data_IF_246665430222
#
_entry.id   IF_246665430222
#
_cell.length_a   1.000
_cell.length_b   1.000
_cell.length_c   1.000
_cell.angle_alpha   90.00
_cell.angle_beta   90.00
_cell.angle_gamma   90.00
#
_symmetry.space_group_name_H-M   'P 1'
#
loop_
_entity.id
_entity.type
_entity.pdbx_description
1 polymer ?
#
# COMPACT_ATOMS: atom_id res chain seq x y z
N UNK A 1 -14.26 33.81 29.53
CA UNK A 1 -13.47 33.39 28.84
C UNK A 1 -14.50 31.48 28.11
N UNK A 2 -14.56 31.89 26.61
CA UNK A 2 -15.13 30.56 26.29
C UNK A 2 -13.77 29.71 25.90
N UNK A 3 -14.41 28.24 26.03
CA UNK A 3 -13.80 26.79 25.79
C UNK A 3 -13.49 26.22 24.14
N UNK A 4 -12.15 26.03 24.06
CA UNK A 4 -11.66 25.27 23.38
C UNK A 4 -12.27 24.25 22.98
N UNK A 5 -13.40 23.65 22.86
CA UNK A 5 -14.19 22.49 22.71
C UNK A 5 -13.53 21.79 21.05
N UNK A 6 -12.11 20.93 21.47
CA UNK A 6 -11.42 20.06 20.63
C UNK A 6 -12.05 18.98 20.14
N UNK A 7 -13.40 19.55 18.78
CA UNK A 7 -13.35 18.12 17.78
C UNK A 7 -12.58 17.75 17.59
N UNK A 8 -12.51 16.15 17.98
CA UNK A 8 -11.59 14.87 17.77
C UNK A 8 -11.61 14.93 15.87
N UNK A 9 -11.29 15.49 15.41
CA UNK A 9 -11.09 14.70 13.76
C UNK A 9 -11.80 13.64 13.54
N UNK A 10 -13.13 13.51 12.73
CA UNK A 10 -13.10 11.83 12.69
C UNK A 10 -11.78 11.19 11.98
N UNK A 11 -11.85 10.20 12.01
CA UNK A 11 -10.53 8.97 11.24
C UNK A 11 -10.90 9.49 10.11
N UNK A 12 -9.71 9.58 9.13
CA UNK A 12 -9.67 9.84 8.02
C UNK A 12 -9.79 8.69 6.95
N UNK A 13 -10.66 7.99 6.24
CA UNK A 13 -10.58 6.98 5.27
C UNK A 13 -10.23 6.85 4.27
N UNK A 14 -10.57 7.88 3.36
CA UNK A 14 -9.58 8.51 2.14
C UNK A 14 -8.85 9.31 2.11
N UNK A 15 -8.28 9.72 1.34
CA UNK A 15 -7.30 11.08 1.06
C UNK A 15 -7.62 11.03 -0.29
N UNK A 16 -7.95 12.16 -1.04
CA UNK A 16 -7.75 12.29 -2.37
C UNK A 16 -6.09 13.03 -2.77
N UNK A 17 -5.05 12.68 -3.30
CA UNK A 17 -3.70 13.11 -3.70
C UNK A 17 -4.01 13.43 -5.31
N UNK A 18 -2.55 14.35 -5.56
CA UNK A 18 -2.49 14.35 -6.52
C UNK A 18 -3.61 15.80 -7.35
N UNK A 19 -3.88 16.50 -6.55
CA UNK A 19 -5.03 17.56 -6.87
C UNK A 19 -6.19 16.68 -7.28
N UNK A 20 -6.56 15.55 -6.60
CA UNK A 20 -7.60 14.79 -6.89
C UNK A 20 -7.92 13.52 -7.71
N UNK A 21 -5.85 13.29 -8.46
CA UNK A 21 -6.43 12.62 -9.81
C UNK A 21 -6.34 11.00 -9.07
N UNK A 22 -5.79 10.63 -7.88
CA UNK A 22 -6.07 9.13 -7.19
C UNK A 22 -7.01 9.58 -5.71
N UNK A 23 -7.93 8.98 -5.64
CA UNK A 23 -8.09 8.66 -4.06
C UNK A 23 -7.75 7.78 -3.41
N UNK A 24 -6.98 7.86 -2.45
CA UNK A 24 -6.02 6.75 -1.80
C UNK A 24 -7.06 6.38 -0.51
N UNK A 25 -7.76 4.94 -0.59
CA UNK A 25 -8.57 4.45 0.46
C UNK A 25 -8.17 3.44 1.56
N UNK A 26 -8.16 3.52 2.96
CA UNK A 26 -8.00 2.75 3.38
C UNK A 26 -9.31 1.50 3.87
N UNK A 27 -8.45 0.43 3.82
CA UNK A 27 -9.39 -0.51 4.27
C UNK A 27 -10.07 -0.51 5.81
N UNK A 28 -11.13 -1.29 5.26
CA UNK A 28 -12.39 -0.70 6.97
C UNK A 28 -11.39 -1.60 8.37
N UNK A 29 -11.03 -0.48 9.37
CA UNK A 29 -10.47 -0.47 10.46
C UNK A 29 -8.94 -0.20 10.34
N UNK A 30 -8.68 0.49 8.78
CA UNK A 30 -7.23 1.52 9.24
C UNK A 30 -8.23 2.57 8.59
N UNK A 31 -6.86 3.62 8.82
CA UNK A 31 -7.39 5.28 8.77
C UNK A 31 -6.18 5.56 8.22
N UNK A 32 -6.05 6.22 7.17
CA UNK A 32 -5.01 7.49 6.36
C UNK A 32 -4.73 8.73 7.82
N UNK A 33 -2.80 8.50 7.76
CA UNK A 33 -2.71 9.50 8.72
C UNK A 33 -2.19 10.72 7.63
N UNK A 34 -3.28 11.82 7.66
CA UNK A 34 -2.97 12.98 7.31
C UNK A 34 -1.50 13.42 6.97
N UNK A 35 -0.83 13.51 8.31
CA UNK A 35 0.57 14.12 8.47
C UNK A 35 1.51 13.32 8.26
N UNK A 36 1.42 11.76 7.87
CA UNK A 36 2.35 10.80 6.41
C UNK A 36 1.81 10.40 5.57
N UNK A 37 1.46 12.15 4.99
CA UNK A 37 1.05 12.11 3.21
C UNK A 37 2.59 13.10 2.72
N UNK A 38 3.22 11.99 1.34
CA UNK A 38 4.35 13.34 1.54
C UNK A 38 4.20 12.78 -0.33
N UNK A 39 3.71 14.25 -0.80
CA UNK A 39 3.01 14.08 -2.04
C UNK A 39 4.41 15.10 -2.86
N UNK A 40 4.47 15.14 -4.20
CA UNK A 40 5.30 15.71 -4.85
C UNK A 40 4.70 16.28 -6.27
N UNK A 41 5.39 16.83 -6.98
CA UNK A 41 4.40 17.41 -8.09
C UNK A 41 3.46 16.50 -9.22
N UNK A 42 3.85 14.91 -9.10
CA UNK A 42 3.89 13.94 -10.02
C UNK A 42 3.57 12.61 -9.32
N UNK A 43 4.21 12.22 -7.94
CA UNK A 43 3.72 11.13 -7.28
C UNK A 43 3.44 11.55 -5.63
N UNK A 44 2.85 10.31 -4.91
CA UNK A 44 2.23 10.98 -4.02
C UNK A 44 2.37 9.36 -2.90
N UNK A 45 3.07 9.18 -1.71
CA UNK A 45 3.27 7.82 -0.48
C UNK A 45 2.17 8.66 0.53
N UNK A 46 1.24 7.91 0.62
CA UNK A 46 0.08 8.12 1.90
C UNK A 46 0.71 6.97 2.91
N UNK A 47 0.73 6.85 4.24
CA UNK A 47 0.74 6.12 5.00
C UNK A 47 -0.42 5.89 5.86
N UNK A 48 -0.75 4.53 6.09
CA UNK A 48 -2.12 3.83 6.84
C UNK A 48 -1.67 3.53 7.39
N UNK A 49 -2.17 3.70 9.03
CA UNK A 49 -2.03 2.81 10.55
C UNK A 49 -3.60 2.82 11.04
N UNK A 50 -3.43 1.55 11.91
CA UNK A 50 -4.80 1.29 12.74
C UNK A 50 -5.59 2.33 13.06
N UNK A 51 -6.60 3.07 12.80
CA UNK A 51 -7.50 3.97 13.25
C UNK A 51 -7.14 3.77 15.11
N UNK A 52 -6.83 5.23 15.32
CA UNK A 52 -6.80 5.39 16.97
C UNK A 52 -8.22 5.93 17.19
N UNK A 53 -8.75 5.11 18.88
CA UNK A 53 -10.11 5.75 19.54
C UNK A 53 -11.07 4.51 19.30
N UNK A 54 -11.11 3.30 19.33
CA UNK A 54 -11.69 2.31 19.63
C UNK A 54 -11.39 1.25 20.28
N UNK A 55 -11.62 0.56 21.39
CA UNK A 55 -11.60 -0.37 22.32
C UNK A 55 -10.62 -1.11 21.24
N UNK A 56 -9.45 -1.64 22.25
CA UNK A 56 -8.93 -2.53 21.32
C UNK A 56 -8.98 -3.35 20.15
N UNK A 57 -8.59 -2.51 19.42
CA UNK A 57 -9.05 -2.42 17.95
C UNK A 57 -8.36 -3.69 17.30
N UNK A 58 -9.00 -4.85 17.12
CA UNK A 58 -8.41 -6.28 17.39
C UNK A 58 -7.74 -6.98 15.90
N UNK A 59 -7.91 -5.99 15.32
CA UNK A 59 -6.86 -5.36 14.00
C UNK A 59 -5.21 -6.22 13.93
N UNK A 60 -4.75 -6.75 12.63
CA UNK A 60 -3.61 -7.19 12.98
C UNK A 60 -2.86 -5.81 13.03
N UNK A 61 -1.19 -6.26 13.90
CA UNK A 61 -0.97 -4.31 13.71
C UNK A 61 0.08 -4.50 12.35
N UNK A 62 -0.43 -3.63 11.58
CA UNK A 62 0.08 -3.60 9.76
C UNK A 62 0.05 -2.62 9.93
N UNK A 63 1.07 -2.11 9.08
CA UNK A 63 1.72 -0.78 8.01
C UNK A 63 1.04 -0.80 6.71
N UNK A 64 0.37 -0.13 6.30
CA UNK A 64 -0.12 0.00 5.02
C UNK A 64 0.41 1.07 4.30
N UNK A 65 0.73 1.20 3.22
CA UNK A 65 1.11 2.71 2.42
C UNK A 65 0.61 2.70 0.80
N UNK A 66 -0.01 3.33 0.38
CA UNK A 66 0.11 3.82 -0.79
C UNK A 66 1.01 4.68 -1.77
N UNK A 67 1.88 4.10 -2.17
CA UNK A 67 2.74 4.76 -3.11
C UNK A 67 1.80 5.17 -4.80
N UNK A 68 1.93 6.24 -5.70
CA UNK A 68 1.28 6.40 -6.21
C UNK A 68 2.26 7.42 -7.36
N UNK A 69 2.50 6.80 -8.18
CA UNK A 69 3.55 6.80 -9.19
C UNK A 69 3.09 7.71 -10.48
N UNK A 70 3.97 8.46 -11.26
CA UNK A 70 3.67 9.66 -12.06
C UNK A 70 2.49 9.46 -13.98
N UNK A 71 1.69 10.20 -14.28
CA UNK A 71 0.91 9.84 -15.12
C UNK A 71 1.70 9.13 -16.58
N UNK A 72 0.95 8.15 -16.87
CA UNK A 72 1.28 7.79 -18.25
C UNK A 72 2.33 6.56 -17.80
N UNK A 73 2.66 6.39 -16.21
CA UNK A 73 3.09 4.65 -15.68
C UNK A 73 2.11 3.87 -15.24
N UNK A 74 1.00 3.97 -15.66
CA UNK A 74 -0.36 2.85 -15.85
C UNK A 74 0.43 2.02 -17.04
N UNK A 75 -0.16 0.46 -16.57
CA UNK A 75 0.48 -0.74 -17.51
C UNK A 75 -0.88 -1.90 -17.00
N UNK A 76 -1.43 -2.43 -18.17
CA UNK A 76 -2.50 -3.20 -18.21
C UNK A 76 -1.66 -4.45 -17.53
N UNK A 77 -1.64 -4.98 -16.54
CA UNK A 77 -2.20 -5.54 -14.89
C UNK A 77 -1.88 -7.14 -15.74
N UNK A 78 -2.83 -7.12 -16.71
CA UNK A 78 -3.78 -8.57 -16.96
C UNK A 78 -2.73 -8.79 -17.94
N UNK A 79 -2.57 -8.00 -18.93
CA UNK A 79 -1.78 -8.43 -20.68
C UNK A 79 -0.11 -8.75 -19.67
N UNK A 80 0.35 -7.76 -18.31
CA UNK A 80 1.58 -7.74 -18.16
C UNK A 80 1.82 -8.42 -17.52
N UNK A 81 1.40 -9.37 -16.59
CA UNK A 81 1.63 -10.50 -15.71
C UNK A 81 2.77 -11.01 -15.78
N UNK A 82 3.15 -11.89 -16.81
CA UNK A 82 4.63 -12.63 -16.99
C UNK A 82 5.31 -11.78 -16.70
N UNK A 83 5.42 -10.58 -17.52
CA UNK A 83 6.56 -9.57 -17.63
C UNK A 83 7.16 -9.18 -16.17
N UNK A 84 5.96 -8.84 -15.78
CA UNK A 84 6.04 -8.01 -13.93
C UNK A 84 6.53 -9.37 -12.92
N UNK A 85 6.10 -10.71 -13.36
CA UNK A 85 7.12 -11.25 -12.59
C UNK A 85 8.44 -11.51 -12.96
N UNK A 86 8.88 -11.93 -14.23
CA UNK A 86 10.28 -11.56 -14.72
C UNK A 86 10.76 -10.72 -14.14
N UNK A 87 9.90 -9.37 -14.23
CA UNK A 87 10.76 -8.44 -13.51
C UNK A 87 11.02 -8.12 -12.20
N UNK A 88 10.05 -7.99 -11.53
CA UNK A 88 9.91 -8.78 -10.00
C UNK A 88 11.15 -10.03 -9.43
N UNK A 89 10.91 -11.12 -10.26
CA UNK A 89 12.39 -11.93 -10.44
C UNK A 89 13.57 -11.54 -10.84
N UNK A 90 13.74 -10.85 -11.31
CA UNK A 90 15.54 -10.18 -11.68
C UNK A 90 15.97 -9.48 -10.51
N UNK A 91 17.60 -9.00 -11.05
CA UNK A 91 18.03 -7.93 -9.75
C UNK A 91 17.53 -7.06 -9.39
N UNK A 92 17.46 -6.23 -10.86
CA UNK A 92 17.17 -4.50 -10.84
C UNK A 92 15.46 -4.84 -9.92
N UNK A 93 14.83 -5.75 -10.75
CA UNK A 93 13.07 -5.79 -9.64
C UNK A 93 13.44 -6.31 -8.27
N UNK A 94 14.07 -7.22 -8.00
CA UNK A 94 14.25 -7.29 -6.18
C UNK A 94 15.01 -6.05 -5.72
N UNK A 95 16.11 -5.35 -6.29
CA UNK A 95 16.85 -4.17 -5.70
C UNK A 95 15.22 -2.89 -5.18
N UNK A 96 14.29 -2.80 -6.78
CA UNK A 96 13.06 -1.90 -6.75
C UNK A 96 12.10 -2.31 -5.18
N UNK A 97 12.32 -3.67 -4.88
CA UNK A 97 11.38 -4.01 -3.85
C UNK A 97 11.84 -4.10 -2.91
N UNK A 98 12.85 -3.72 -2.87
CA UNK A 98 13.81 -4.04 -0.97
C UNK A 98 13.71 -2.32 -0.65
N UNK A 99 13.80 -2.30 0.68
CA UNK A 99 13.85 -1.13 1.49
C UNK A 99 15.42 -0.34 1.14
N UNK A 100 16.23 -1.44 1.37
CA UNK A 100 17.81 -0.56 1.14
C UNK A 100 18.35 -0.64 -0.79
N UNK A 101 17.37 -1.08 -1.35
CA UNK A 101 17.68 -0.45 -2.67
C UNK A 101 18.94 -1.94 -3.53
N UNK A 102 18.75 -2.98 -2.24
CA UNK A 102 19.67 -3.83 -2.89
C UNK A 102 18.65 -4.97 -2.98
N UNK A 103 18.91 -6.29 -4.26
CA UNK A 103 18.22 -7.02 -4.40
C UNK A 103 18.38 -8.74 -3.53
N UNK A 104 19.67 -8.55 -3.23
CA UNK A 104 20.35 -9.44 -2.06
C UNK A 104 19.60 -9.63 -0.63
N UNK A 105 18.97 -8.63 -0.39
CA UNK A 105 18.08 -8.76 0.74
C UNK A 105 16.40 -8.79 0.38
N UNK A 106 16.38 -9.09 -0.65
CA UNK A 106 15.24 -9.65 -0.80
C UNK A 106 14.79 -11.01 -1.32
N UNK A 107 13.83 -11.87 -1.13
CA UNK A 107 13.60 -12.69 -1.49
C UNK A 107 11.95 -13.02 -2.01
N UNK A 108 12.04 -13.13 -3.22
CA UNK A 108 10.16 -13.13 -3.78
C UNK A 108 9.96 -14.54 -3.16
N UNK A 109 8.59 -14.62 -2.50
CA UNK A 109 7.93 -15.63 -2.09
C UNK A 109 6.94 -16.26 -3.40
N UNK A 110 6.45 -15.62 -3.63
CA UNK A 110 5.10 -15.64 -4.31
C UNK A 110 4.70 -14.70 -5.43
N UNK A 111 4.55 -14.88 -6.47
CA UNK A 111 4.02 -14.00 -7.33
C UNK A 111 2.79 -14.37 -8.12
N UNK A 112 1.31 -13.37 -7.96
CA UNK A 112 0.27 -13.59 -8.94
C UNK A 112 -0.74 -12.86 -9.44
N UNK A 113 -1.08 -12.68 -10.35
CA UNK A 113 -2.50 -11.90 -11.16
C UNK A 113 -3.37 -11.94 -10.57
N UNK A 114 -4.61 -11.21 -9.90
CA UNK A 114 -5.55 -10.85 -9.25
C UNK A 114 -6.80 -10.13 -9.76
N UNK A 115 -7.30 -10.03 -10.56
CA UNK A 115 -8.58 -9.29 -11.65
C UNK A 115 -7.50 -8.34 -12.29
N UNK A 116 -6.99 -7.06 -11.51
CA UNK A 116 -6.42 -5.96 -12.03
C UNK A 116 -5.11 -5.81 -11.38
N UNK A 117 -5.35 -6.51 -10.42
CA UNK A 117 -3.94 -6.57 -9.31
C UNK A 117 -2.80 -7.25 -9.17
N UNK A 118 -1.54 -7.18 -9.93
CA UNK A 118 -0.49 -7.88 -9.27
C UNK A 118 -0.01 -7.52 -8.10
N UNK A 119 0.46 -9.39 -7.37
CA UNK A 119 0.34 -9.17 -5.90
C UNK A 119 1.77 -10.31 -6.10
N UNK A 120 2.19 -9.50 -5.07
CA UNK A 120 3.77 -9.82 -4.90
C UNK A 120 3.65 -10.29 -3.16
N UNK A 121 3.92 -11.44 -2.44
CA UNK A 121 4.49 -12.33 -1.31
C UNK A 121 6.17 -11.88 -1.87
N UNK A 122 6.57 -10.89 -0.27
CA UNK A 122 8.12 -11.14 -0.57
C UNK A 122 8.64 -10.89 1.36
N UNK A 123 9.95 -11.47 0.87
CA UNK A 123 11.01 -11.19 2.14
C UNK A 123 11.88 -10.17 2.35
N UNK A 124 11.57 -9.52 2.81
CA UNK A 124 13.10 -8.55 2.72
C UNK A 124 13.98 -8.11 4.03
N UNK A 125 15.29 -8.70 4.09
CA UNK A 125 15.98 -9.17 5.29
C UNK A 125 16.68 -7.70 5.51
N UNK A 126 16.51 -6.81 4.67
CA UNK A 126 17.01 -5.22 4.92
C UNK A 126 16.31 -5.24 6.59
N UNK A 127 17.97 -4.36 7.47
CA UNK A 127 17.80 -3.96 8.65
C UNK A 127 16.72 -2.89 8.81
N UNK A 128 15.77 -3.45 8.94
CA UNK A 128 14.62 -2.35 9.30
C UNK A 128 14.19 -1.98 10.89
N UNK A 129 14.32 -1.39 12.38
CA UNK A 129 13.73 -1.91 13.60
C UNK A 129 12.29 -1.64 13.55
N UNK A 130 11.48 -1.21 12.08
CA UNK A 130 9.80 -0.48 12.59
C UNK A 130 9.02 -1.52 11.60
N UNK A 131 9.83 -2.48 10.46
CA UNK A 131 8.57 -3.37 9.96
C UNK A 131 9.46 -4.80 10.16
N UNK A 132 8.72 -5.61 10.07
CA UNK A 132 8.39 -7.38 9.59
C UNK A 132 9.36 -7.53 8.32
N UNK A 133 9.77 -8.28 8.19
CA UNK A 133 10.85 -9.04 6.95
C UNK A 133 9.70 -9.13 5.97
N UNK A 134 8.64 -10.13 6.69
CA UNK A 134 7.64 -10.31 5.67
C UNK A 134 6.70 -9.64 5.15
N UNK A 135 6.28 -9.25 3.87
CA UNK A 135 5.08 -8.12 3.50
C UNK A 135 4.21 -8.42 2.28
N UNK A 136 3.34 -8.37 2.11
CA UNK A 136 2.92 -8.16 0.71
C UNK A 136 2.69 -6.95 0.39
N UNK A 137 2.40 -7.06 -1.36
CA UNK A 137 1.95 -5.80 -2.29
C UNK A 137 1.47 -6.18 -3.52
N UNK A 138 0.90 -5.20 -3.82
CA UNK A 138 0.27 -5.20 -4.98
C UNK A 138 0.81 -3.73 -5.77
N UNK A 139 0.63 -4.50 -6.92
CA UNK A 139 0.22 -3.53 -8.12
C UNK A 139 -0.48 -3.63 -8.71
N UNK A 140 -1.49 -2.44 -9.29
CA UNK A 140 -2.24 -1.87 -10.35
C UNK A 140 -2.55 -0.39 -11.01
N UNK A 141 -2.96 -0.15 -11.47
CA UNK A 141 -3.32 0.68 -12.54
C UNK A 141 -4.57 1.60 -12.14
N UNK A 142 -4.13 2.89 -11.63
CA UNK A 142 -5.62 3.85 -11.11
C UNK A 142 -5.11 4.82 -12.09
N UNK A 143 -6.42 5.56 -12.88
CA UNK A 143 -6.24 6.88 -13.62
C UNK A 143 -4.97 7.23 -14.54
N UNK A 144 -4.35 5.83 -15.18
CA UNK A 144 -3.56 5.93 -15.65
C UNK A 144 -2.04 5.89 -15.29
N UNK A 145 -1.88 5.74 -13.92
CA UNK A 145 -1.13 5.46 -13.03
C UNK A 145 -0.62 4.76 -12.32
N UNK A 146 0.71 4.11 -11.84
CA UNK A 146 0.95 2.65 -11.33
C UNK A 146 0.52 3.01 -9.87
N UNK A 147 0.06 2.36 -9.01
CA UNK A 147 -0.53 2.33 -7.55
C UNK A 147 0.46 1.30 -7.28
N UNK A 148 1.09 1.26 -6.34
CA UNK A 148 2.01 0.20 -5.20
C UNK A 148 1.35 -0.08 -4.12
N UNK A 149 0.23 -0.71 -3.24
CA UNK A 149 0.12 -0.84 -2.45
C UNK A 149 1.05 -2.09 -1.49
N UNK A 150 1.17 -1.86 -0.49
CA UNK A 150 2.15 -2.70 0.74
C UNK A 150 1.06 -2.53 1.94
N UNK A 151 1.27 -3.91 2.40
CA UNK A 151 0.95 -4.05 3.97
C UNK A 151 2.02 -5.44 4.40
N UNK A 152 2.42 -4.63 5.97
CA UNK A 152 3.85 -5.08 6.35
C UNK A 152 3.14 -4.99 7.64
N UNK A 153 3.70 -6.50 8.74
CA UNK A 153 3.74 -6.42 10.05
C UNK A 153 4.32 -5.48 10.56
N UNK A 154 4.43 -5.42 11.79
CA UNK A 154 5.20 -4.59 12.81
C UNK A 154 6.30 -5.40 13.06
N UNK A 155 7.55 -4.64 13.92
CA UNK A 155 8.96 -5.30 14.23
C UNK A 155 8.16 -6.30 15.57
N UNK A 156 7.27 -5.34 16.23
CA UNK A 156 6.98 -5.66 17.49
C UNK A 156 5.55 -6.92 17.38
N UNK A 157 5.47 -6.93 16.00
CA UNK A 157 4.37 -8.00 16.17
C UNK A 157 4.16 -8.73 14.59
N UNK A 158 4.42 -9.72 14.23
CA UNK A 158 4.80 -10.22 13.06
C UNK A 158 2.90 -10.36 12.17
N UNK A 159 2.87 -10.02 11.33
CA UNK A 159 1.41 -10.54 10.09
C UNK A 159 1.47 -11.71 9.84
N UNK A 160 0.82 -12.36 10.24
CA UNK A 160 0.40 -13.43 9.76
C UNK A 160 0.33 -13.74 8.13
N UNK A 161 0.80 -14.31 7.15
CA UNK A 161 0.79 -14.36 6.13
C UNK A 161 -0.93 -14.17 5.42
N UNK A 162 -1.85 -14.91 5.76
CA UNK A 162 -2.95 -15.47 5.24
C UNK A 162 -3.87 -14.02 6.06
N UNK A 163 -3.89 -13.73 7.41
CA UNK A 163 -4.39 -12.58 7.67
C UNK A 163 -3.84 -10.88 6.79
N UNK A 164 -2.56 -11.06 6.44
CA UNK A 164 -1.74 -10.20 5.44
C UNK A 164 -2.10 -10.25 4.42
N UNK A 165 -2.84 -11.25 3.32
CA UNK A 165 -3.01 -11.16 2.04
C UNK A 165 -4.38 -10.77 2.29
N UNK A 166 -5.07 -11.53 3.44
CA UNK A 166 -6.98 -10.88 3.25
C UNK A 166 -6.89 -9.48 3.42
N UNK A 167 -5.81 -8.51 3.90
CA UNK A 167 -5.69 -7.42 4.62
C UNK A 167 -5.35 -6.60 3.17
N UNK A 168 -4.27 -7.17 2.16
CA UNK A 168 -4.20 -6.83 0.70
C UNK A 168 -5.34 -6.34 0.29
N UNK A 169 -5.86 -7.89 0.14
CA UNK A 169 -7.30 -8.02 -1.16
C UNK A 169 -8.29 -6.64 -0.87
N UNK A 170 -8.43 -6.23 0.60
CA UNK A 170 -9.21 -5.56 1.00
C UNK A 170 -8.70 -3.98 1.41
N UNK A 171 -7.78 -4.11 0.88
CA UNK A 171 -7.15 -2.78 0.69
C UNK A 171 -7.06 -2.27 -1.14
N UNK A 172 -6.92 -2.92 -1.84
CA UNK A 172 -7.46 -3.44 -3.20
C UNK A 172 -8.54 -3.17 -3.66
N UNK A 173 -9.69 -3.95 -2.94
CA UNK A 173 -10.76 -3.58 -3.13
C UNK A 173 -11.28 -1.98 -2.68
N UNK A 174 -10.69 -1.10 -2.08
CA UNK A 174 -11.01 -0.45 -1.39
C UNK A 174 -10.54 0.96 -2.74
N UNK A 175 -9.51 0.73 -3.02
CA UNK A 175 -8.65 1.64 -3.36
C UNK A 175 -9.59 1.84 -5.00
N UNK A 176 -9.46 0.21 -5.69
CA UNK A 176 -10.58 -0.30 -6.79
C UNK A 176 -11.97 0.98 -6.84
N UNK A 177 -13.05 0.52 -5.91
CA UNK A 177 -14.06 1.18 -5.37
C UNK A 177 -14.03 2.50 -5.33
N UNK A 178 -12.84 3.34 -4.77
CA UNK A 178 -12.92 4.85 -4.58
C UNK A 178 -12.10 5.27 -5.99
N UNK A 179 -12.24 4.81 -6.94
CA UNK A 179 -11.18 5.21 -8.50
C UNK A 179 -12.36 4.65 -9.54
N UNK A 180 -13.39 3.97 -9.44
CA UNK A 180 -14.25 3.35 -10.06
C UNK A 180 -14.63 4.37 -11.45
N UNK A 181 -14.51 6.04 -10.91
CA UNK A 181 -15.15 6.64 -11.49
C UNK A 181 -13.70 7.37 -12.78
N UNK A 182 -12.46 7.17 -12.61
CA UNK A 182 -11.62 7.97 -12.94
C UNK A 182 -10.99 6.71 -14.48
N UNK A 183 -12.01 5.72 -14.24
CA UNK A 183 -11.52 4.92 -15.71
C UNK A 183 -12.03 5.38 -17.22
N UNK A 184 -12.44 6.45 -17.12
CA UNK A 184 -13.14 7.20 -17.97
C UNK A 184 -12.43 8.06 -18.86
#
# INVERSE_FOLDING_TARGET
>A
MPGVGGFAAAPLRAQAVLAGAVTVAAPRGYCVEPAAVLETADSALVLIGRCTGGAANPRAPAILSAAVSRPGSGLDIAASGEALAGFFGSEPGRAALSRSGSAATVTVLETVVVGEAFVIALRDTSPDPTASPESWRAVLALAGRLVTLTVTGTAAARLDPEAGRALLDRFIAAMLAANRGTIG
#
